data_IF_117559804624
#
_entry.id   IF_117559804624
#
_cell.length_a   1.000
_cell.length_b   1.000
_cell.length_c   1.000
_cell.angle_alpha   90.00
_cell.angle_beta   90.00
_cell.angle_gamma   90.00
#
_symmetry.space_group_name_H-M   'P 1'
#
loop_
_entity.id
_entity.type
_entity.pdbx_description
1 polymer ?
#
# COMPACT_ATOMS: atom_id res chain seq x y z
N UNK A 1 -2.51 32.04 -27.34
CA UNK A 1 -3.63 31.29 -26.55
C UNK A 1 -3.43 30.74 -25.34
N UNK A 2 -3.89 31.16 -24.56
CA UNK A 2 -3.99 30.72 -22.87
C UNK A 2 -3.79 28.97 -23.04
N UNK A 3 -3.69 28.10 -22.73
CA UNK A 3 -3.56 26.72 -22.70
C UNK A 3 -4.36 26.72 -21.14
N UNK A 4 -5.25 26.22 -21.22
CA UNK A 4 -6.44 26.06 -19.60
C UNK A 4 -5.70 24.51 -19.30
N UNK A 5 -5.26 24.70 -18.09
CA UNK A 5 -5.11 23.84 -16.96
C UNK A 5 -6.31 23.27 -16.70
N UNK A 6 -6.12 21.65 -17.04
CA UNK A 6 -7.60 20.79 -16.92
C UNK A 6 -7.57 20.58 -15.35
N UNK A 7 -8.99 20.65 -14.99
CA UNK A 7 -9.47 20.67 -13.37
C UNK A 7 -9.43 19.46 -13.05
N UNK A 8 -8.88 19.23 -11.73
CA UNK A 8 -9.01 17.41 -10.85
C UNK A 8 -10.05 16.78 -11.02
N UNK A 9 -11.30 17.73 -10.74
CA UNK A 9 -12.74 17.49 -10.77
C UNK A 9 -13.12 17.23 -12.50
N UNK A 10 -12.65 17.91 -13.08
CA UNK A 10 -13.00 17.48 -14.26
C UNK A 10 -12.21 16.75 -15.15
N UNK A 11 -11.02 15.91 -14.94
CA UNK A 11 -10.51 15.20 -15.18
C UNK A 11 -11.18 13.43 -14.32
N UNK A 12 -11.78 13.79 -13.11
CA UNK A 12 -12.50 12.79 -12.73
C UNK A 12 -13.40 12.48 -13.36
N UNK A 13 -14.13 13.73 -13.69
CA UNK A 13 -15.86 13.43 -14.92
C UNK A 13 -15.43 12.80 -15.99
N UNK A 14 -14.14 13.02 -16.93
CA UNK A 14 -14.20 13.26 -18.17
C UNK A 14 -13.58 12.13 -18.69
N UNK A 15 -12.55 11.72 -17.77
CA UNK A 15 -11.41 10.58 -18.15
C UNK A 15 -11.93 9.19 -17.18
N UNK A 16 -12.51 7.71 -17.88
CA UNK A 16 -13.16 7.19 -17.11
C UNK A 16 -12.01 5.97 -16.47
N UNK A 17 -10.57 6.70 -17.28
CA UNK A 17 -9.45 5.52 -16.69
C UNK A 17 -9.18 6.19 -15.54
N UNK A 18 -9.13 7.79 -15.80
CA UNK A 18 -8.09 8.27 -14.50
C UNK A 18 -9.49 7.94 -12.84
N UNK A 19 -10.69 8.00 -13.63
CA UNK A 19 -11.78 7.50 -12.28
C UNK A 19 -11.62 6.97 -11.56
N UNK A 20 -11.42 5.43 -12.66
CA UNK A 20 -11.38 3.96 -11.74
C UNK A 20 -10.04 3.84 -10.81
N UNK A 21 -9.29 4.39 -11.31
CA UNK A 21 -7.79 4.67 -11.02
C UNK A 21 -7.95 5.18 -9.65
N UNK A 22 -8.41 6.00 -9.40
CA UNK A 22 -8.52 7.35 -8.36
C UNK A 22 -9.39 6.42 -7.18
N UNK A 23 -10.31 5.86 -7.64
CA UNK A 23 -11.39 5.12 -6.84
C UNK A 23 -10.85 4.04 -5.61
N UNK A 24 -9.87 3.24 -6.82
CA UNK A 24 -8.88 2.36 -6.65
C UNK A 24 -8.14 2.38 -5.90
N UNK A 25 -7.37 3.83 -5.97
CA UNK A 25 -6.38 4.00 -5.05
C UNK A 25 -6.93 4.68 -3.69
N UNK A 26 -7.98 5.36 -3.89
CA UNK A 26 -8.39 5.78 -2.21
C UNK A 26 -9.46 4.84 -1.38
N UNK A 27 -9.85 3.78 -2.29
CA UNK A 27 -10.18 2.39 -1.47
C UNK A 27 -9.01 1.70 -0.87
N UNK A 28 -7.65 1.69 -1.69
CA UNK A 28 -6.40 0.56 -0.91
C UNK A 28 -6.18 1.93 0.06
N UNK A 29 -5.70 2.93 -0.06
CA UNK A 29 -5.67 3.67 1.27
C UNK A 29 -5.81 3.88 2.23
N UNK A 30 -7.53 3.80 2.05
CA UNK A 30 -8.21 3.77 3.24
C UNK A 30 -8.11 2.37 3.80
N UNK A 31 -8.10 1.24 3.23
CA UNK A 31 -7.59 -0.51 3.72
C UNK A 31 -6.49 -0.48 4.86
N UNK A 32 -5.37 0.42 3.74
CA UNK A 32 -4.23 0.54 4.70
C UNK A 32 -4.12 1.04 6.02
N UNK A 33 -4.59 1.46 6.45
CA UNK A 33 -5.00 2.98 7.15
C UNK A 33 -5.61 2.02 8.50
N UNK A 34 -6.53 1.36 7.81
CA UNK A 34 -7.72 0.40 8.64
C UNK A 34 -7.00 -0.85 9.11
N UNK A 35 -5.99 -1.04 8.44
CA UNK A 35 -5.49 -1.96 8.65
C UNK A 35 -4.19 -1.70 9.61
N UNK A 36 -3.50 -0.63 9.24
CA UNK A 36 -2.61 -0.14 10.15
C UNK A 36 -3.05 0.37 12.18
N UNK A 37 -3.80 0.75 11.85
CA UNK A 37 -5.09 0.60 13.23
C UNK A 37 -5.03 -0.70 13.86
N UNK A 38 -5.93 -1.51 13.07
CA UNK A 38 -6.13 -2.91 13.37
C UNK A 38 -4.91 -3.25 14.76
N UNK A 39 -3.76 -3.56 13.19
CA UNK A 39 -2.50 -3.89 14.36
C UNK A 39 -1.87 -3.12 15.15
N UNK A 40 -1.95 -2.35 15.59
CA UNK A 40 -1.90 -1.23 16.71
C UNK A 40 -2.29 -1.67 17.80
N UNK A 41 -3.75 -1.90 17.63
CA UNK A 41 -5.14 -2.52 18.99
C UNK A 41 -4.76 -4.09 18.98
N UNK A 42 -4.04 -4.70 18.13
CA UNK A 42 -4.23 -6.07 18.62
C UNK A 42 -2.80 -6.74 19.21
N UNK A 43 -1.96 -5.69 18.70
CA UNK A 43 -0.70 -5.61 19.35
C UNK A 43 -0.96 -5.49 20.65
N UNK A 44 -1.32 -4.09 20.97
CA UNK A 44 -1.81 -3.59 22.49
C UNK A 44 -2.58 -4.70 23.31
N UNK A 45 -3.54 -5.17 22.48
CA UNK A 45 -4.47 -6.03 23.12
C UNK A 45 -3.76 -7.20 23.84
N UNK A 46 -2.89 -7.58 22.45
CA UNK A 46 -2.33 -9.17 22.78
C UNK A 46 -1.09 -9.11 24.20
N UNK A 47 -0.40 -7.68 24.10
CA UNK A 47 1.10 -7.72 24.83
C UNK A 47 0.50 -6.57 26.22
N UNK A 48 -0.05 -5.80 26.02
CA UNK A 48 -0.29 -4.37 26.95
C UNK A 48 0.85 -3.28 26.49
N UNK A 49 1.86 -3.78 25.73
CA UNK A 49 3.00 -3.18 25.22
C UNK A 49 3.04 -1.99 24.36
N UNK A 50 2.86 -0.57 24.79
CA UNK A 50 3.25 0.39 24.04
C UNK A 50 4.34 0.22 23.09
N UNK A 51 5.52 -0.38 23.96
CA UNK A 51 7.01 -0.33 23.02
C UNK A 51 6.91 -1.62 21.84
N UNK A 52 5.54 -2.51 21.75
CA UNK A 52 5.87 -3.73 21.01
C UNK A 52 5.16 -2.58 19.32
N UNK A 53 3.38 -1.68 19.51
CA UNK A 53 3.42 -0.82 18.88
C UNK A 53 4.51 0.02 18.14
N UNK A 54 5.36 0.27 19.09
CA UNK A 54 6.74 1.10 18.50
C UNK A 54 7.75 0.47 17.37
N UNK A 55 8.10 -1.06 18.07
CA UNK A 55 8.72 -2.01 17.37
C UNK A 55 8.03 -1.86 15.92
N UNK A 56 6.97 -1.95 15.88
CA UNK A 56 6.24 -2.63 14.74
C UNK A 56 5.93 -0.89 13.63
N UNK A 57 6.12 0.07 14.29
CA UNK A 57 6.13 1.60 13.44
C UNK A 57 7.75 1.12 13.08
N UNK A 58 8.59 0.83 13.40
CA UNK A 58 9.85 1.22 12.92
C UNK A 58 10.05 -0.15 12.17
N UNK A 59 9.56 -1.34 12.46
CA UNK A 59 9.94 -2.66 11.14
C UNK A 59 9.01 -2.58 10.01
N UNK A 60 8.16 -1.42 10.28
CA UNK A 60 7.18 -0.87 8.76
C UNK A 60 7.92 -0.03 8.16
N UNK A 61 8.52 0.46 8.86
CA UNK A 61 9.19 2.49 8.22
C UNK A 61 10.28 1.35 7.27
N UNK A 62 11.46 0.70 8.29
CA UNK A 62 12.67 -0.17 7.24
C UNK A 62 12.14 -1.06 6.09
N UNK A 63 11.29 -1.26 6.56
CA UNK A 63 10.33 -2.29 5.44
C UNK A 63 9.75 -1.99 4.36
N UNK A 64 9.86 -0.74 4.28
CA UNK A 64 9.27 0.12 3.29
C UNK A 64 10.76 0.60 2.36
N UNK A 65 11.46 1.62 3.65
CA UNK A 65 12.58 2.58 2.81
C UNK A 65 13.61 1.56 2.18
N UNK A 66 13.91 0.42 2.54
CA UNK A 66 14.56 -0.76 2.33
C UNK A 66 14.70 -0.89 0.76
N UNK A 67 13.24 -1.71 0.33
CA UNK A 67 13.02 -2.33 -0.69
C UNK A 67 12.73 -0.87 -2.01
N UNK A 68 12.46 0.11 -1.33
CA UNK A 68 12.24 1.48 -2.54
C UNK A 68 13.74 1.75 -3.00
N UNK A 69 14.95 1.48 -2.54
CA UNK A 69 15.89 2.00 -3.34
C UNK A 69 16.44 1.39 -4.81
N UNK A 70 15.43 -0.60 -4.43
CA UNK A 70 15.57 -1.28 -5.27
C UNK A 70 14.40 -1.91 -6.16
N UNK A 71 13.18 -1.30 -6.07
CA UNK A 71 12.01 -1.10 -6.39
C UNK A 71 11.65 -0.97 -7.58
N UNK A 72 12.68 0.50 -7.93
CA UNK A 72 12.58 1.15 -9.20
C UNK A 72 13.07 0.20 -10.68
N UNK A 73 13.90 -0.26 -10.30
CA UNK A 73 14.72 -1.25 -10.98
C UNK A 73 13.79 -2.46 -10.96
N UNK A 74 12.96 -3.00 -10.37
CA UNK A 74 12.15 -4.69 -10.59
C UNK A 74 11.14 -3.47 -11.02
N UNK A 75 10.44 -2.63 -11.39
CA UNK A 75 9.31 -1.76 -11.88
C UNK A 75 9.40 -1.88 -13.56
N UNK A 76 10.86 -1.41 -13.96
CA UNK A 76 11.38 -1.61 -15.18
C UNK A 76 11.07 -3.10 -15.81
N UNK A 77 11.44 -3.92 -15.15
CA UNK A 77 11.31 -5.99 -15.73
C UNK A 77 9.98 -6.65 -15.44
N UNK A 78 9.13 -5.63 -14.66
CA UNK A 78 7.96 -6.66 -14.82
C UNK A 78 6.68 -5.93 -15.20
N UNK A 79 5.49 -6.56 -15.63
CA UNK A 79 4.20 -5.43 -16.16
C UNK A 79 3.64 -5.34 -14.75
N UNK A 80 3.60 -4.05 -14.44
CA UNK A 80 3.32 -2.83 -13.78
C UNK A 80 2.16 -3.76 -13.21
N UNK A 81 0.71 -4.05 -13.63
CA UNK A 81 -0.80 -4.07 -13.53
C UNK A 81 -0.55 -5.65 -12.18
N UNK A 82 0.47 -6.53 -13.33
CA UNK A 82 0.40 -8.24 -12.38
C UNK A 82 1.20 -7.95 -11.33
N UNK A 83 1.97 -7.14 -10.65
CA UNK A 83 2.87 -6.49 -9.84
C UNK A 83 1.96 -6.25 -8.44
N UNK A 84 0.86 -5.27 -8.94
CA UNK A 84 -0.02 -4.50 -8.10
C UNK A 84 -1.38 -5.63 -7.55
N UNK A 85 -1.55 -7.01 -9.21
CA UNK A 85 -2.55 -7.72 -8.70
C UNK A 85 -2.08 -9.23 -7.60
N UNK A 86 -0.54 -9.49 -7.78
CA UNK A 86 0.01 -9.90 -6.89
C UNK A 86 0.07 -9.13 -5.12
N UNK A 87 0.79 -7.91 -5.31
CA UNK A 87 0.67 -7.67 -4.01
C UNK A 87 -1.06 -7.60 -3.28
N UNK A 88 -1.83 -7.25 -3.68
CA UNK A 88 -3.32 -7.56 -3.09
C UNK A 88 -3.99 -8.96 -2.92
N UNK A 89 -3.41 -9.64 -3.87
CA UNK A 89 -3.77 -11.39 -3.20
C UNK A 89 -2.87 -11.63 -2.15
N UNK A 90 -1.61 -11.05 -2.04
CA UNK A 90 -0.66 -11.49 -1.21
C UNK A 90 -1.16 -10.86 0.06
N UNK A 91 -1.44 -9.47 0.30
CA UNK A 91 -2.11 -8.61 1.42
C UNK A 91 -3.29 -9.21 1.90
N UNK A 92 -4.38 -9.80 0.95
CA UNK A 92 -5.23 -10.83 1.17
C UNK A 92 -5.51 -11.85 2.43
N UNK A 93 -4.49 -12.43 1.81
CA UNK A 93 -3.95 -13.58 2.40
C UNK A 93 -3.27 -13.37 3.58
N UNK A 94 -2.40 -12.41 4.01
CA UNK A 94 -2.00 -12.61 4.96
C UNK A 94 -2.72 -11.57 6.03
N UNK A 95 -3.28 -10.83 5.61
CA UNK A 95 -4.83 -10.59 6.03
C UNK A 95 -5.32 -11.28 7.17
N UNK A 96 -6.18 -12.71 6.48
CA UNK A 96 -6.70 -14.08 6.70
C UNK A 96 -5.74 -14.62 7.69
N UNK A 97 -4.15 -14.68 7.38
CA UNK A 97 -3.69 -15.30 7.92
C UNK A 97 -3.46 -14.86 9.78
N UNK A 98 -4.20 -13.77 9.65
CA UNK A 98 -4.64 -13.32 11.73
C UNK A 98 -5.17 -13.13 11.80
N UNK A 99 -6.93 -14.19 11.52
CA UNK A 99 -7.69 -14.82 12.04
C UNK A 99 -7.26 -15.77 12.34
N UNK A 100 -5.97 -16.77 12.73
CA UNK A 100 -6.03 -17.35 13.22
C UNK A 100 -4.80 -16.99 14.32
N UNK A 101 -4.75 -15.99 14.92
CA UNK A 101 -3.39 -15.61 16.03
C UNK A 101 -4.60 -14.88 16.69
N UNK A 102 -4.51 -16.09 18.22
CA UNK A 102 -5.28 -16.50 19.71
C UNK A 102 -4.64 -15.55 20.51
N UNK A 103 -3.44 -15.96 20.29
CA UNK A 103 -2.75 -15.98 21.82
C UNK A 103 -1.30 -14.80 21.66
N UNK A 104 -1.04 -14.76 22.33
CA UNK A 104 0.37 -13.39 22.80
C UNK A 104 1.43 -13.72 22.30
N UNK A 105 1.92 -15.24 22.34
CA UNK A 105 3.00 -16.23 21.72
C UNK A 105 2.77 -15.79 19.73
N UNK A 106 1.61 -15.73 19.47
CA UNK A 106 1.53 -15.33 17.76
C UNK A 106 1.75 -14.25 17.55
N UNK A 107 2.42 -12.89 18.38
CA UNK A 107 2.33 -11.97 18.27
C UNK A 107 3.64 -11.39 16.68
N UNK A 108 4.55 -12.39 17.03
CA UNK A 108 5.55 -12.72 15.99
C UNK A 108 5.05 -12.21 14.31
N UNK A 109 3.74 -12.97 14.39
CA UNK A 109 3.21 -13.20 12.71
C UNK A 109 2.49 -11.72 12.40
N UNK A 110 2.23 -10.87 13.24
CA UNK A 110 1.93 -9.92 13.07
C UNK A 110 3.37 -8.82 12.73
N UNK A 111 3.84 -8.93 13.16
CA UNK A 111 5.53 -8.35 12.66
C UNK A 111 6.23 -9.18 10.95
N UNK A 112 5.90 -9.95 11.03
CA UNK A 112 6.12 -10.92 10.02
C UNK A 112 5.33 -10.58 8.71
N UNK A 113 3.92 -10.55 8.68
CA UNK A 113 2.74 -9.35 7.95
C UNK A 113 3.02 -8.43 7.47
N UNK A 114 2.92 -8.16 8.56
CA UNK A 114 4.03 -6.40 8.80
C UNK A 114 5.22 -5.75 7.56
N UNK A 115 6.17 -7.13 7.88
CA UNK A 115 6.99 -6.83 6.66
C UNK A 115 6.72 -6.54 5.21
N UNK A 116 6.09 -8.25 5.24
CA UNK A 116 5.35 -8.39 3.66
C UNK A 116 4.70 -7.34 3.10
N UNK A 117 3.17 -6.68 4.06
CA UNK A 117 2.49 -6.00 3.42
C UNK A 117 3.85 -4.84 2.93
N UNK A 118 4.55 -4.16 3.83
CA UNK A 118 5.36 -2.62 3.36
C UNK A 118 6.24 -2.91 2.24
N UNK A 119 7.00 -4.25 2.00
CA UNK A 119 7.56 -4.57 0.80
C UNK A 119 6.51 -4.29 -0.12
N UNK A 120 5.39 -4.56 -0.44
CA UNK A 120 4.33 -4.86 -1.54
C UNK A 120 4.22 -3.38 -1.26
N UNK A 121 3.92 -2.49 -0.73
CA UNK A 121 3.56 -1.33 -0.63
C UNK A 121 4.53 -0.21 -1.36
N UNK A 122 6.10 -0.34 -1.55
CA UNK A 122 7.05 -0.11 -2.04
C UNK A 122 7.00 -0.32 -3.46
N UNK A 123 6.56 -1.80 -3.72
CA UNK A 123 6.22 -1.91 -5.33
C UNK A 123 5.12 -1.05 -5.97
N UNK A 124 3.75 -0.88 -4.72
CA UNK A 124 2.53 -0.12 -5.44
C UNK A 124 3.08 1.29 -5.88
N UNK A 125 3.87 1.68 -4.52
CA UNK A 125 3.86 3.55 -4.90
C UNK A 125 4.63 3.58 -6.07
N UNK A 126 6.03 2.58 -6.28
CA UNK A 126 6.46 3.05 -7.77
C UNK A 126 5.49 2.90 -8.87
N UNK A 127 4.66 1.78 -8.97
CA UNK A 127 3.63 1.61 -9.82
C UNK A 127 2.60 2.52 -10.34
N UNK A 128 2.18 3.15 -9.19
CA UNK A 128 1.00 5.17 -9.22
C UNK A 128 1.53 5.70 -9.35
N UNK A 129 3.35 6.29 -9.21
CA UNK A 129 3.75 7.29 -9.48
C UNK A 129 4.30 7.25 -10.94
N UNK A 130 4.33 5.63 -11.63
CA UNK A 130 4.54 6.00 -13.00
C UNK A 130 3.67 5.96 -14.17
N UNK A 131 2.36 5.54 -13.10
CA UNK A 131 0.99 5.31 -14.10
C UNK A 131 0.30 6.33 -14.43
N UNK A 132 0.24 7.17 -13.52
CA UNK A 132 -0.37 8.77 -13.47
C UNK A 132 0.24 9.85 -14.28
N UNK A 133 1.36 9.75 -14.88
CA UNK A 133 1.60 10.47 -16.45
C UNK A 133 1.38 9.77 -17.82
N UNK A 134 0.76 8.86 -17.80
CA UNK A 134 1.59 7.93 -18.31
C UNK A 134 -0.54 7.53 -19.14
N UNK A 135 -1.97 8.29 -17.99
CA UNK A 135 -3.48 7.60 -17.71
C UNK A 135 -3.60 9.36 -18.62
N UNK A 136 -2.74 10.36 -18.32
CA UNK A 136 -3.18 11.85 -18.24
C UNK A 136 -2.45 12.05 -19.90
N UNK A 137 -2.66 12.77 -21.03
CA UNK A 137 -2.00 13.15 -21.77
C UNK A 137 -0.79 14.07 -21.46
N UNK A 138 0.16 14.26 -21.74
CA UNK A 138 0.84 15.51 -21.36
C UNK A 138 0.49 16.40 -21.21
N UNK A 139 -0.51 17.23 -21.00
CA UNK A 139 -1.27 18.58 -21.04
C UNK A 139 -2.33 18.49 -20.59
N UNK A 140 -2.72 17.34 -19.98
CA UNK A 140 -4.05 17.18 -18.73
C UNK A 140 -3.54 16.82 -17.45
#
# INVERSE_FOLDING_TARGET
MQEREVGFLELLQHNPVYRRLWIGLSISMLGEWFNTVALFVLIYTLTGSEMGIGLLFVIRMFSLAIPQIFTGMLADRFSRKRLMIWANLLSAGAVLLLLLVDDASEVWLVYVKSRVLMVQQAVFINAENASTPNITEEKE
#
